data_IF_179676642326
#
_entry.id   IF_179676642326
#
_cell.length_a   1.000
_cell.length_b   1.000
_cell.length_c   1.000
_cell.angle_alpha   90.00
_cell.angle_beta   90.00
_cell.angle_gamma   90.00
#
_symmetry.space_group_name_H-M   'P 1'
#
loop_
_entity.id
_entity.type
_entity.pdbx_description
1 polymer ?
#
# COMPACT_ATOMS: atom_id res chain seq x y z
N UNK A 1 27.15 47.22 -53.08
CA UNK A 1 27.33 46.04 -53.48
C UNK A 1 27.70 45.50 -52.54
N UNK A 2 26.78 43.95 -52.25
CA UNK A 2 26.78 42.80 -51.21
C UNK A 2 28.02 42.50 -50.88
N UNK A 3 28.03 41.34 -49.47
CA UNK A 3 27.65 41.50 -48.56
C UNK A 3 28.40 41.77 -47.55
N UNK A 4 27.56 41.25 -46.28
CA UNK A 4 27.58 40.52 -45.79
C UNK A 4 27.04 40.69 -43.91
N UNK A 5 26.17 39.73 -43.24
CA UNK A 5 25.90 39.14 -42.16
C UNK A 5 26.16 39.80 -40.66
N UNK A 6 25.07 39.67 -39.91
CA UNK A 6 25.48 38.94 -38.71
C UNK A 6 23.51 38.85 -38.24
N UNK A 7 23.37 37.13 -37.20
CA UNK A 7 22.83 36.42 -36.98
C UNK A 7 22.38 36.38 -35.82
N UNK A 8 21.17 37.01 -34.95
CA UNK A 8 20.74 36.18 -33.73
C UNK A 8 19.21 36.19 -34.16
N UNK A 9 18.96 34.84 -33.68
CA UNK A 9 17.51 34.04 -33.88
C UNK A 9 16.82 34.35 -32.58
N UNK A 10 15.07 35.09 -32.66
CA UNK A 10 14.53 35.24 -32.08
C UNK A 10 13.03 34.22 -31.17
N UNK A 11 13.04 33.51 -29.85
CA UNK A 11 12.52 33.10 -29.47
C UNK A 11 11.10 33.84 -28.78
N UNK A 12 10.23 33.94 -29.77
CA UNK A 12 8.77 34.33 -29.16
C UNK A 12 7.86 34.92 -29.94
N UNK A 13 6.83 34.22 -29.60
CA UNK A 13 5.56 34.44 -30.87
C UNK A 13 5.00 33.56 -31.59
N UNK A 14 4.45 32.94 -30.77
CA UNK A 14 3.09 32.43 -31.12
C UNK A 14 1.86 32.09 -30.52
N UNK A 15 1.17 33.10 -30.19
CA UNK A 15 -0.21 33.27 -29.47
C UNK A 15 -1.40 33.62 -30.91
N UNK A 16 -2.04 33.21 -30.50
CA UNK A 16 -3.71 33.41 -31.55
C UNK A 16 -3.95 33.08 -33.11
N UNK A 17 -4.56 31.57 -32.98
CA UNK A 17 -5.79 31.73 -33.49
C UNK A 17 -6.46 30.32 -33.30
N UNK A 18 -6.82 29.87 -31.95
CA UNK A 18 -8.06 28.95 -32.27
C UNK A 18 -8.60 29.91 -31.30
N UNK A 19 -9.86 30.63 -31.14
CA UNK A 19 -10.89 30.78 -30.46
C UNK A 19 -11.80 31.23 -31.46
N UNK A 20 -12.94 30.04 -31.63
CA UNK A 20 -14.08 29.95 -32.86
C UNK A 20 -14.54 28.65 -32.67
N UNK A 21 -15.14 28.47 -31.77
CA UNK A 21 -16.41 27.30 -31.67
C UNK A 21 -15.83 26.17 -31.09
N UNK A 22 -16.45 26.18 -29.73
CA UNK A 22 -16.94 25.32 -28.45
C UNK A 22 -17.43 25.31 -27.36
N UNK A 23 -18.43 26.29 -27.79
CA UNK A 23 -19.29 26.69 -26.59
C UNK A 23 -20.60 26.02 -26.71
N UNK A 24 -20.54 25.00 -26.43
CA UNK A 24 -21.23 23.71 -25.96
C UNK A 24 -20.75 22.20 -25.66
N UNK A 25 -20.49 22.16 -23.84
CA UNK A 25 -19.76 21.08 -23.30
C UNK A 25 -18.12 21.86 -22.31
N UNK A 26 -18.03 22.33 -21.57
CA UNK A 26 -16.60 22.81 -20.50
C UNK A 26 -16.45 21.72 -19.94
N UNK A 27 -17.30 20.43 -20.08
CA UNK A 27 -16.76 19.21 -19.17
C UNK A 27 -16.32 17.93 -19.70
N UNK A 28 -15.89 17.88 -20.51
CA UNK A 28 -15.06 16.58 -21.26
C UNK A 28 -13.43 16.71 -21.13
N UNK A 29 -13.37 16.44 -19.86
CA UNK A 29 -11.57 16.10 -19.59
C UNK A 29 -11.53 14.56 -20.06
N UNK A 30 -10.91 14.53 -21.26
CA UNK A 30 -10.32 13.85 -21.97
C UNK A 30 -9.31 13.01 -21.12
N UNK A 31 -10.06 11.68 -20.70
CA UNK A 31 -9.14 10.87 -20.17
C UNK A 31 -8.12 9.65 -20.95
N UNK A 32 -6.89 10.35 -20.45
CA UNK A 32 -6.06 9.07 -21.11
C UNK A 32 -5.69 8.52 -20.31
N UNK A 33 -6.19 6.75 -20.36
CA UNK A 33 -5.80 5.60 -19.68
C UNK A 33 -5.38 4.88 -20.68
N UNK A 34 -4.44 4.21 -20.43
CA UNK A 34 -4.27 2.93 -21.62
C UNK A 34 -4.29 1.64 -20.84
N UNK A 35 -4.79 0.83 -21.66
CA UNK A 35 -5.29 -0.68 -20.67
C UNK A 35 -3.77 -1.37 -21.47
N UNK A 36 -3.58 -2.57 -20.27
CA UNK A 36 -2.67 -3.63 -20.37
C UNK A 36 -3.49 -4.75 -20.17
N UNK A 37 -3.53 -5.40 -21.12
CA UNK A 37 -4.34 -6.83 -21.27
C UNK A 37 -3.48 -8.09 -20.83
N UNK A 38 -3.57 -8.69 -19.32
CA UNK A 38 -2.63 -9.68 -19.26
C UNK A 38 -3.43 -11.48 -19.52
N UNK A 39 -2.48 -12.08 -20.16
CA UNK A 39 -3.08 -13.11 -21.10
C UNK A 39 -2.56 -14.37 -20.36
N UNK A 40 -3.18 -15.61 -19.81
CA UNK A 40 -1.98 -16.76 -19.77
C UNK A 40 -1.54 -16.97 -20.76
N UNK A 41 -0.65 -17.78 -21.04
CA UNK A 41 0.58 -18.23 -21.98
C UNK A 41 -0.25 -18.78 -23.07
N UNK A 42 -0.86 -18.06 -23.61
CA UNK A 42 -1.50 -18.94 -24.92
C UNK A 42 -2.02 -17.56 -26.20
N UNK A 43 -1.49 -18.02 -27.68
CA UNK A 43 -1.35 -16.88 -28.32
C UNK A 43 -2.43 -16.09 -28.97
N UNK A 44 -2.54 -15.39 -28.99
CA UNK A 44 -3.86 -13.95 -29.77
C UNK A 44 -2.88 -13.74 -31.13
N UNK A 45 -4.03 -14.16 -32.10
CA UNK A 45 -3.41 -13.27 -33.82
C UNK A 45 -4.36 -12.19 -33.58
N UNK A 46 -3.89 -10.85 -32.93
CA UNK A 46 -4.25 -9.24 -33.33
C UNK A 46 -3.72 -8.56 -33.69
N UNK A 47 -3.43 -7.68 -35.18
CA UNK A 47 -2.87 -7.38 -35.73
C UNK A 47 -2.68 -5.74 -34.94
N UNK A 48 -2.95 -5.10 -33.86
CA UNK A 48 -2.25 -4.27 -33.08
C UNK A 48 -1.81 -4.10 -31.72
N UNK A 49 -1.64 -5.14 -31.15
CA UNK A 49 -0.79 -5.55 -30.25
C UNK A 49 0.99 -5.65 -30.09
N UNK A 50 1.65 -4.68 -29.65
CA UNK A 50 2.71 -4.87 -29.24
C UNK A 50 3.35 -5.63 -27.96
N UNK A 51 3.95 -6.37 -27.66
CA UNK A 51 4.32 -7.34 -26.57
C UNK A 51 5.08 -5.84 -25.80
N UNK A 52 4.31 -6.09 -24.40
CA UNK A 52 4.80 -4.96 -23.63
C UNK A 52 5.65 -5.15 -22.55
N UNK A 53 5.11 -6.72 -21.76
CA UNK A 53 6.24 -7.26 -20.85
C UNK A 53 5.58 -8.18 -20.97
N UNK A 54 7.01 -9.31 -20.75
CA UNK A 54 6.78 -10.82 -20.74
C UNK A 54 7.14 -11.65 -19.57
N UNK A 55 6.75 -12.38 -18.86
CA UNK A 55 7.06 -12.96 -18.03
C UNK A 55 6.61 -14.42 -17.55
N UNK A 56 7.57 -15.64 -16.91
CA UNK A 56 7.28 -16.52 -16.85
C UNK A 56 5.65 -17.16 -17.17
N UNK A 57 4.55 -16.45 -16.96
CA UNK A 57 3.32 -16.56 -16.48
C UNK A 57 1.97 -16.02 -16.96
N UNK A 58 2.67 -14.47 -17.34
CA UNK A 58 1.94 -13.67 -18.14
C UNK A 58 2.44 -12.99 -19.50
N UNK A 59 1.59 -13.29 -20.56
CA UNK A 59 1.88 -11.86 -21.39
C UNK A 59 1.06 -10.91 -21.47
N UNK A 60 1.99 -9.83 -21.40
CA UNK A 60 1.13 -8.20 -20.91
C UNK A 60 1.03 -7.33 -22.17
N UNK A 61 0.05 -7.01 -22.88
CA UNK A 61 -0.06 -6.24 -23.88
C UNK A 61 -0.45 -5.77 -23.66
N UNK A 62 0.29 -4.52 -24.52
CA UNK A 62 -0.30 -2.97 -24.35
C UNK A 62 -1.61 -2.75 -25.56
N UNK A 63 -2.82 -2.68 -24.82
CA UNK A 63 -4.11 -2.41 -25.45
C UNK A 63 -4.06 -1.15 -25.42
N UNK A 64 -4.23 -0.19 -26.45
CA UNK A 64 -4.94 1.64 -26.55
C UNK A 64 -6.31 1.44 -26.29
N UNK A 65 -6.77 1.56 -25.20
CA UNK A 65 -7.98 1.98 -24.44
C UNK A 65 -8.75 3.48 -24.62
N UNK A 66 -9.48 3.82 -24.87
CA UNK A 66 -10.30 5.29 -24.37
C UNK A 66 -11.72 4.98 -23.81
N UNK A 67 -11.32 5.26 -22.36
CA UNK A 67 -12.75 5.57 -22.07
C UNK A 67 -13.59 6.68 -22.66
N UNK A 68 -14.91 5.93 -23.05
CA UNK A 68 -15.91 7.38 -23.41
C UNK A 68 -16.60 6.69 -21.89
N UNK A 69 -16.78 8.26 -21.31
CA UNK A 69 -17.74 8.52 -19.91
C UNK A 69 -19.00 8.79 -21.06
N UNK A 70 -19.97 8.41 -20.75
CA UNK A 70 -21.73 8.46 -21.34
C UNK A 70 -22.58 7.55 -19.91
N UNK A 71 -23.36 8.44 -19.51
CA UNK A 71 -24.63 8.20 -19.13
C UNK A 71 -25.57 8.20 -19.74
N UNK A 72 -26.06 6.73 -20.08
CA UNK A 72 -27.79 6.59 -20.01
C UNK A 72 -27.93 5.63 -21.30
N UNK A 73 -28.80 4.38 -21.44
CA UNK A 73 -29.00 3.79 -22.25
C UNK A 73 -28.33 2.92 -23.00
N UNK A 74 -28.55 1.57 -23.05
CA UNK A 74 -28.79 0.77 -24.18
C UNK A 74 -27.56 0.79 -25.46
N UNK A 75 -26.60 0.09 -25.33
CA UNK A 75 -25.58 -0.16 -26.11
C UNK A 75 -25.44 -1.55 -26.04
N UNK A 76 -26.33 -2.08 -27.27
CA UNK A 76 -25.90 -3.71 -27.79
C UNK A 76 -24.93 -3.62 -28.68
N UNK A 77 -24.20 -4.58 -28.39
CA UNK A 77 -23.45 -5.18 -29.81
C UNK A 77 -22.78 -4.04 -30.85
N UNK A 78 -21.85 -3.39 -30.44
CA UNK A 78 -20.76 -3.49 -31.64
C UNK A 78 -19.91 -2.73 -30.89
N UNK A 79 -18.49 -3.10 -30.71
CA UNK A 79 -17.09 -2.43 -29.98
C UNK A 79 -17.10 -1.22 -31.67
N UNK A 80 -16.88 0.02 -30.74
CA UNK A 80 -16.94 1.09 -31.56
C UNK A 80 -15.47 2.24 -30.69
N UNK A 81 -14.54 2.08 -31.62
CA UNK A 81 -13.34 2.38 -30.66
C UNK A 81 -12.87 3.98 -31.19
N UNK A 82 -12.37 4.76 -30.47
CA UNK A 82 -12.10 6.40 -30.87
C UNK A 82 -11.02 6.42 -30.32
N UNK A 83 -10.01 6.93 -31.62
CA UNK A 83 -8.83 7.07 -31.47
C UNK A 83 -8.19 8.33 -30.51
N UNK A 84 -7.02 7.96 -29.65
CA UNK A 84 -6.26 9.25 -29.00
C UNK A 84 -4.87 9.76 -30.37
N UNK A 85 -4.95 11.13 -30.61
CA UNK A 85 -3.70 11.02 -31.16
C UNK A 85 -2.59 10.72 -30.52
N UNK A 86 -1.64 10.48 -31.45
CA UNK A 86 -0.49 9.59 -31.35
C UNK A 86 0.73 10.51 -30.32
N UNK A 87 0.50 12.19 -30.64
CA UNK A 87 1.05 12.88 -30.02
C UNK A 87 1.15 13.22 -28.41
N UNK A 88 0.18 13.01 -27.97
CA UNK A 88 -0.65 12.96 -26.89
C UNK A 88 -0.41 11.78 -25.84
N UNK A 89 -0.28 10.67 -26.53
CA UNK A 89 0.03 9.23 -26.09
C UNK A 89 1.54 9.43 -25.58
N UNK A 90 2.12 9.75 -26.42
CA UNK A 90 3.82 9.81 -26.01
C UNK A 90 4.04 11.06 -25.11
N UNK A 91 3.49 11.40 -24.81
CA UNK A 91 3.58 12.82 -24.21
C UNK A 91 2.96 12.49 -22.50
N UNK A 92 2.21 11.58 -22.27
CA UNK A 92 1.76 11.12 -21.23
C UNK A 92 2.30 10.30 -20.47
N UNK A 93 2.54 9.10 -21.71
CA UNK A 93 3.04 7.66 -21.51
C UNK A 93 4.68 7.71 -20.99
N UNK A 94 5.32 7.19 -19.78
CA UNK A 94 6.53 7.58 -19.74
C UNK A 94 7.08 7.22 -20.96
N UNK A 95 8.07 7.89 -21.68
CA UNK A 95 8.93 7.51 -22.60
C UNK A 95 10.65 7.21 -21.61
N UNK A 96 11.33 6.87 -22.15
CA UNK A 96 13.06 5.91 -21.71
C UNK A 96 12.96 5.47 -20.96
N UNK A 97 13.35 5.78 -19.31
CA UNK A 97 14.27 5.34 -18.59
C UNK A 97 13.27 5.28 -17.65
N UNK A 98 12.14 6.29 -17.41
CA UNK A 98 10.93 5.76 -17.16
C UNK A 98 9.73 4.67 -17.44
N UNK A 99 9.72 4.62 -19.07
CA UNK A 99 8.93 3.23 -19.31
C UNK A 99 9.88 2.13 -18.77
N UNK A 100 11.19 2.26 -18.51
CA UNK A 100 12.03 0.81 -18.78
C UNK A 100 12.00 0.44 -16.74
N UNK A 101 11.75 1.45 -15.83
CA UNK A 101 11.55 2.22 -14.13
C UNK A 101 9.82 1.18 -13.94
N UNK A 102 8.86 2.11 -14.57
CA UNK A 102 7.88 1.29 -14.26
C UNK A 102 7.32 0.05 -14.77
N UNK A 103 8.00 -0.27 -16.05
CA UNK A 103 7.63 -1.71 -16.39
C UNK A 103 8.16 -2.72 -15.81
N UNK A 104 9.75 -2.67 -15.40
CA UNK A 104 10.09 -3.48 -14.37
C UNK A 104 9.50 -3.32 -12.97
N UNK A 105 8.70 -2.14 -12.37
CA UNK A 105 8.17 -2.15 -11.34
C UNK A 105 7.09 -2.97 -11.53
N UNK A 106 6.30 -3.41 -12.87
CA UNK A 106 4.75 -3.59 -12.79
C UNK A 106 5.82 -5.52 -13.03
N UNK A 107 6.15 -5.83 -13.66
CA UNK A 107 7.10 -7.15 -13.61
C UNK A 107 8.17 -7.81 -11.99
N UNK A 108 8.03 -7.28 -11.48
CA UNK A 108 8.25 -7.14 -10.20
C UNK A 108 6.84 -7.56 -9.08
N UNK A 109 5.69 -6.81 -9.79
CA UNK A 109 4.63 -6.76 -9.23
C UNK A 109 4.00 -8.15 -9.12
N UNK A 110 3.64 -8.37 -10.55
CA UNK A 110 3.26 -9.54 -11.29
C UNK A 110 3.70 -11.05 -10.72
N UNK A 111 5.49 -11.01 -10.76
CA UNK A 111 6.13 -12.26 -10.27
C UNK A 111 5.93 -12.56 -9.03
N UNK A 112 5.14 -11.93 -8.00
CA UNK A 112 4.57 -11.54 -6.91
C UNK A 112 3.30 -12.07 -6.57
N UNK A 113 2.11 -12.08 -7.48
CA UNK A 113 1.11 -12.96 -7.50
C UNK A 113 1.03 -13.99 -7.97
N UNK A 114 0.58 -15.28 -7.09
CA UNK A 114 0.22 -16.08 -7.31
C UNK A 114 -0.42 -16.52 -8.69
N UNK A 115 -0.37 -18.25 -9.52
CA UNK A 115 -0.93 -18.15 -10.40
C UNK A 115 -2.36 -18.56 -10.45
N UNK A 116 -3.33 -18.49 -8.98
CA UNK A 116 -4.35 -19.11 -8.92
C UNK A 116 -5.49 -17.48 -9.46
N UNK A 117 -6.53 -18.36 -9.86
CA UNK A 117 -7.60 -17.80 -10.98
C UNK A 117 -8.13 -17.01 -9.89
N UNK A 118 -8.44 -17.64 -8.52
CA UNK A 118 -9.74 -17.23 -7.54
C UNK A 118 -8.82 -16.25 -6.85
N UNK A 119 -7.53 -15.57 -6.76
CA UNK A 119 -7.07 -14.23 -6.36
C UNK A 119 -7.45 -13.32 -6.88
N UNK A 120 -7.44 -13.40 -8.49
CA UNK A 120 -7.67 -12.49 -9.42
C UNK A 120 -9.43 -11.91 -9.30
N UNK A 121 -10.26 -12.92 -9.15
CA UNK A 121 -11.55 -12.36 -9.33
C UNK A 121 -11.94 -11.69 -8.20
N UNK A 122 -11.23 -12.11 -7.04
CA UNK A 122 -11.69 -11.61 -5.25
C UNK A 122 -11.37 -10.53 -4.90
N UNK A 123 -10.54 -10.03 -6.13
CA UNK A 123 -9.26 -8.69 -5.89
C UNK A 123 -9.55 -7.91 -6.96
N UNK A 124 -9.27 -6.72 -6.73
CA UNK A 124 -8.65 -5.16 -7.37
C UNK A 124 -7.25 -4.88 -6.97
N UNK A 125 -6.45 -5.46 -7.74
CA UNK A 125 -5.14 -4.94 -7.22
C UNK A 125 -4.85 -2.99 -7.59
N UNK A 126 -4.23 -2.93 -6.88
CA UNK A 126 -3.72 -1.43 -7.68
C UNK A 126 -1.92 -1.40 -7.07
N UNK A 127 -1.66 -1.16 -8.14
CA UNK A 127 -0.14 -0.78 -8.10
C UNK A 127 0.54 0.38 -8.53
N UNK A 128 1.26 0.89 -7.63
CA UNK A 128 1.47 2.40 -7.52
C UNK A 128 3.17 2.23 -7.75
N UNK A 129 3.42 3.65 -8.67
CA UNK A 129 4.84 3.61 -8.88
C UNK A 129 4.90 5.23 -9.41
N UNK A 130 6.43 5.47 -8.25
CA UNK A 130 6.23 6.96 -7.93
C UNK A 130 8.23 7.09 -8.38
N UNK A 131 8.25 8.13 -8.96
CA UNK A 131 9.56 8.57 -9.41
C UNK A 131 9.71 10.15 -9.23
N UNK A 132 11.10 10.82 -9.12
CA UNK A 132 11.31 12.25 -9.36
C UNK A 132 9.57 12.92 -9.90
N UNK A 133 9.49 12.35 -11.27
CA UNK A 133 9.04 13.47 -12.18
C UNK A 133 7.59 13.44 -12.35
N UNK A 134 7.03 11.55 -11.72
CA UNK A 134 5.77 11.18 -12.37
C UNK A 134 5.49 9.99 -11.09
N UNK A 135 4.13 9.83 -11.22
CA UNK A 135 3.40 9.00 -10.47
C UNK A 135 2.23 8.24 -11.25
N UNK A 136 2.06 7.34 -10.85
CA UNK A 136 1.17 5.82 -11.82
C UNK A 136 0.81 5.20 -11.13
N UNK A 137 -1.03 5.05 -11.17
CA UNK A 137 -1.60 4.18 -10.48
C UNK A 137 -1.90 3.15 -11.72
N UNK A 138 -1.71 2.04 -11.34
CA UNK A 138 -2.66 0.84 -12.47
C UNK A 138 -3.56 0.11 -11.59
N UNK A 139 -4.37 -0.13 -12.51
CA UNK A 139 -5.57 -0.78 -11.54
C UNK A 139 -5.40 -2.43 -12.20
N UNK A 140 -5.50 -3.38 -11.74
CA UNK A 140 -5.37 -4.89 -12.43
C UNK A 140 -6.61 -5.63 -11.37
N UNK A 141 -7.51 -6.35 -12.42
CA UNK A 141 -8.76 -7.08 -11.89
C UNK A 141 -9.11 -8.12 -12.98
N UNK A 142 -10.02 -9.22 -12.39
CA UNK A 142 -10.17 -10.15 -13.38
C UNK A 142 -11.06 -9.84 -14.23
N UNK A 143 -11.27 -10.08 -15.22
CA UNK A 143 -12.94 -9.77 -16.22
C UNK A 143 -12.87 -11.09 -17.11
N UNK A 144 -14.20 -11.41 -17.77
CA UNK A 144 -14.02 -12.31 -18.70
C UNK A 144 -13.00 -13.71 -19.31
N UNK A 145 -12.69 -14.21 -17.95
CA UNK A 145 -11.71 -15.24 -17.82
C UNK A 145 -10.48 -14.79 -17.81
N UNK A 146 -9.53 -13.36 -18.34
CA UNK A 146 -8.38 -12.68 -18.77
C UNK A 146 -8.26 -11.61 -17.13
N UNK A 147 -6.85 -11.43 -16.92
CA UNK A 147 -6.78 -10.69 -16.32
C UNK A 147 -6.17 -9.07 -16.99
N UNK A 148 -7.08 -8.14 -15.94
CA UNK A 148 -6.97 -7.12 -17.46
C UNK A 148 -6.26 -5.54 -16.29
N UNK A 149 -5.52 -5.01 -16.77
CA UNK A 149 -4.59 -4.25 -15.62
C UNK A 149 -5.22 -2.80 -16.86
N UNK A 150 -5.09 -1.61 -15.80
CA UNK A 150 -4.73 -0.05 -16.98
C UNK A 150 -4.16 0.73 -16.13
N UNK A 151 -3.37 1.69 -16.81
CA UNK A 151 -2.41 2.67 -15.97
C UNK A 151 -3.27 3.99 -16.29
N UNK A 152 -2.47 4.70 -15.40
CA UNK A 152 -3.38 6.32 -14.98
C UNK A 152 -2.19 6.79 -14.45
N UNK A 153 -1.65 8.17 -15.27
CA UNK A 153 -0.99 9.00 -14.47
C UNK A 153 -1.75 9.71 -13.32
N UNK A 154 -1.03 9.85 -12.37
CA UNK A 154 -1.28 10.78 -11.36
C UNK A 154 -0.52 11.86 -11.71
N UNK A 155 -1.43 12.56 -12.29
CA UNK A 155 -0.81 14.51 -12.56
C UNK A 155 -0.89 15.66 -11.38
N UNK A 156 -0.06 16.23 -10.74
CA UNK A 156 0.63 16.59 -9.66
C UNK A 156 -0.68 18.68 -9.97
N UNK A 157 -1.00 18.65 -10.95
CA UNK A 157 -2.20 19.68 -10.81
C UNK A 157 -3.20 19.90 -10.13
N UNK A 158 -3.74 20.64 -9.30
CA UNK A 158 -5.00 20.45 -8.84
C UNK A 158 -6.25 20.15 -9.18
N UNK A 159 -6.70 20.30 -10.63
CA UNK A 159 -7.65 20.12 -11.21
C UNK A 159 -7.36 18.66 -11.57
N UNK A 160 -6.22 17.90 -11.66
CA UNK A 160 -5.96 16.92 -12.45
C UNK A 160 -5.77 15.61 -11.51
N UNK A 161 -5.20 16.11 -10.21
CA UNK A 161 -5.65 15.07 -9.01
C UNK A 161 -7.26 15.25 -8.73
N UNK A 162 -7.88 15.89 -9.15
CA UNK A 162 -9.60 15.62 -8.73
C UNK A 162 -10.03 14.81 -9.55
N UNK A 163 -8.96 14.18 -10.96
CA UNK A 163 -9.50 13.76 -12.19
C UNK A 163 -9.45 12.29 -11.63
N UNK A 164 -7.69 11.96 -11.15
CA UNK A 164 -7.14 10.59 -10.53
C UNK A 164 -8.00 10.01 -9.21
N UNK A 165 -8.56 11.11 -8.25
CA UNK A 165 -9.22 10.86 -7.17
C UNK A 165 -10.77 10.81 -7.75
N UNK A 166 -11.62 10.43 -8.64
CA UNK A 166 -12.47 10.16 -9.67
C UNK A 166 -12.56 8.95 -10.09
N UNK A 167 -11.34 8.83 -11.09
CA UNK A 167 -10.99 7.29 -11.04
C UNK A 167 -10.86 6.46 -10.22
N UNK A 168 -9.70 6.68 -8.78
CA UNK A 168 -10.03 6.05 -7.81
C UNK A 168 -11.08 5.53 -6.86
N UNK A 169 -11.77 6.65 -6.74
CA UNK A 169 -13.22 6.03 -6.07
C UNK A 169 -14.56 5.39 -6.83
N UNK A 170 -14.52 5.46 -8.31
CA UNK A 170 -15.19 4.98 -9.26
C UNK A 170 -14.77 2.98 -9.04
N UNK A 171 -13.48 3.16 -9.25
CA UNK A 171 -13.00 1.66 -8.68
C UNK A 171 -12.96 1.11 -7.72
N UNK A 172 -12.54 1.83 -6.29
CA UNK A 172 -13.04 1.62 -5.39
C UNK A 172 -14.77 1.10 -4.66
N UNK A 173 -15.66 1.86 -4.95
CA UNK A 173 -17.32 1.51 -5.37
C UNK A 173 -17.19 0.56 -6.29
N UNK A 174 -16.84 0.08 -7.45
CA UNK A 174 -17.02 -1.20 -8.03
C UNK A 174 -16.07 -2.18 -7.03
N UNK A 175 -15.19 -1.98 -6.80
CA UNK A 175 -14.70 -3.38 -6.24
C UNK A 175 -15.51 -3.64 -5.28
N UNK A 176 -16.10 -2.85 -4.03
CA UNK A 176 -17.26 -2.85 -2.87
C UNK A 176 -18.23 -3.24 -3.31
N UNK A 177 -18.98 -3.17 -4.50
CA UNK A 177 -20.49 -3.23 -5.06
C UNK A 177 -20.03 -4.98 -5.34
N UNK A 178 -18.96 -4.91 -5.91
CA UNK A 178 -18.75 -6.56 -6.65
C UNK A 178 -18.10 -7.58 -5.67
N UNK A 179 -18.47 -6.74 -4.01
CA UNK A 179 -17.19 -7.63 -2.98
C UNK A 179 -16.33 -8.27 -3.16
N UNK A 180 -15.63 -7.65 -3.97
CA UNK A 180 -13.76 -7.71 -3.96
C UNK A 180 -12.90 -7.23 -2.97
N UNK A 181 -11.97 -7.31 -2.70
CA UNK A 181 -11.05 -7.22 -2.12
C UNK A 181 -10.04 -6.03 -2.87
N UNK A 182 -9.20 -5.00 -1.77
CA UNK A 182 -8.35 -4.10 -2.60
C UNK A 182 -7.00 -4.39 -2.00
N UNK A 183 -6.20 -4.82 -2.44
CA UNK A 183 -5.12 -5.15 -2.70
C UNK A 183 -4.09 -3.51 -3.50
N UNK A 184 -3.15 -2.97 -2.25
CA UNK A 184 -2.32 -2.47 -2.96
C UNK A 184 -1.14 -2.51 -2.68
N UNK A 185 -0.46 -2.63 -3.53
CA UNK A 185 1.16 -2.69 -3.93
C UNK A 185 2.18 -1.01 -4.61
N UNK A 186 2.89 -0.71 -3.65
CA UNK A 186 3.95 0.12 -4.24
C UNK A 186 4.29 1.32 -3.82
N UNK A 187 4.28 2.54 -4.07
CA UNK A 187 4.71 3.61 -3.37
C UNK A 187 3.63 4.24 -3.03
N UNK A 188 3.73 4.99 -2.13
CA UNK A 188 2.49 6.31 -1.32
C UNK A 188 3.08 7.74 -2.46
N UNK A 189 1.57 7.97 -3.06
CA UNK A 189 1.32 9.01 -4.25
C UNK A 189 0.94 10.27 -4.01
N UNK A 190 1.15 11.22 -4.13
CA UNK A 190 0.18 12.11 -3.67
C UNK A 190 -1.01 11.78 -3.52
N UNK A 191 -1.79 11.21 -4.66
CA UNK A 191 -3.17 10.94 -4.08
C UNK A 191 -3.19 9.97 -2.95
N UNK A 192 -4.15 9.99 -1.61
CA UNK A 192 -4.41 9.45 -0.71
C UNK A 192 -4.70 8.07 -0.81
N UNK A 193 -4.70 7.15 -1.34
CA UNK A 193 -5.21 5.92 -1.38
C UNK A 193 -6.07 5.30 -0.57
N UNK A 194 -5.54 5.67 0.90
CA UNK A 194 -6.28 4.92 2.19
C UNK A 194 -7.53 5.86 2.49
N UNK A 195 -7.22 6.90 2.62
CA UNK A 195 -8.06 7.99 2.48
C UNK A 195 -9.58 7.80 2.03
N UNK A 196 -8.89 7.72 0.61
CA UNK A 196 -10.29 7.43 -0.31
C UNK A 196 -10.48 5.87 0.15
N UNK A 197 -9.79 4.88 -0.08
CA UNK A 197 -9.80 3.60 0.54
C UNK A 197 -11.36 3.60 1.52
N UNK A 198 -11.17 4.55 2.65
CA UNK A 198 -11.77 5.07 3.98
C UNK A 198 -13.11 5.56 3.74
N UNK A 199 -13.20 6.48 3.03
CA UNK A 199 -14.32 7.40 2.48
C UNK A 199 -15.45 6.32 2.11
N UNK A 200 -14.75 5.61 1.27
CA UNK A 200 -15.68 4.25 0.20
C UNK A 200 -15.78 3.54 1.04
N UNK A 201 -15.56 3.15 2.49
CA UNK A 201 -15.26 2.30 3.24
C UNK A 201 -14.94 0.33 2.61
N UNK A 202 -14.25 0.83 2.10
CA UNK A 202 -13.25 -0.38 1.27
C UNK A 202 -12.01 -0.54 2.14
N UNK A 203 -11.64 -1.76 2.65
CA UNK A 203 -10.48 -2.68 2.98
C UNK A 203 -9.37 -2.65 2.02
N UNK A 204 -8.20 -1.96 2.56
CA UNK A 204 -7.10 -2.01 1.47
C UNK A 204 -6.09 -2.92 2.35
N UNK A 205 -5.93 -4.07 1.93
CA UNK A 205 -4.31 -4.42 2.02
C UNK A 205 -3.24 -4.02 1.29
N UNK A 206 -2.28 -3.85 1.90
CA UNK A 206 -1.23 -3.05 1.85
C UNK A 206 -0.26 -3.73 1.53
N UNK A 207 0.71 -3.41 0.35
CA UNK A 207 2.02 -4.15 0.53
C UNK A 207 3.28 -3.29 -0.61
N UNK A 208 4.42 -3.55 0.69
CA UNK A 208 5.47 -2.37 0.06
C UNK A 208 6.26 -3.62 -1.10
N UNK A 209 7.11 -2.92 -2.05
CA UNK A 209 7.37 -2.96 -3.45
C UNK A 209 8.96 -3.54 -3.29
N UNK A 210 9.06 -3.01 -1.94
CA UNK A 210 10.21 -3.71 -1.20
C UNK A 210 9.98 -5.38 -0.63
N UNK A 211 9.15 -5.72 -0.03
CA UNK A 211 9.15 -7.42 0.05
C UNK A 211 8.90 -8.20 -0.60
N UNK A 212 9.92 -9.42 -0.77
CA UNK A 212 9.85 -10.32 -1.65
C UNK A 212 9.06 -11.76 -1.40
N UNK A 213 8.27 -11.83 -0.49
CA UNK A 213 7.48 -12.52 -0.01
C UNK A 213 5.98 -12.71 -1.08
N UNK A 214 5.81 -14.05 -1.55
CA UNK A 214 4.73 -13.96 -2.21
C UNK A 214 2.85 -13.57 -1.93
N UNK A 215 1.79 -13.34 -2.74
CA UNK A 215 0.92 -12.44 -2.03
C UNK A 215 0.15 -14.22 -1.99
N UNK A 216 -0.57 -14.35 -1.20
CA UNK A 216 -1.59 -15.90 -1.12
C UNK A 216 -2.39 -15.98 -1.78
N UNK A 217 -2.51 -17.58 -2.14
CA UNK A 217 -3.54 -17.93 -3.23
C UNK A 217 -4.84 -17.02 -2.89
N UNK A 218 -5.32 -17.03 -1.75
CA UNK A 218 -6.04 -16.43 -1.07
C UNK A 218 -6.07 -15.57 0.03
N UNK A 219 -6.66 -14.13 0.02
CA UNK A 219 -6.47 -13.19 1.04
C UNK A 219 -7.84 -13.82 1.97
N UNK A 220 -7.21 -13.58 3.37
CA UNK A 220 -7.58 -13.93 4.40
C UNK A 220 -8.35 -12.85 4.72
N UNK A 221 -10.18 -12.65 4.91
CA UNK A 221 -10.94 -11.69 4.82
C UNK A 221 -10.50 -11.00 6.37
N UNK A 222 -10.82 -9.57 6.45
CA UNK A 222 -10.58 -8.72 7.72
C UNK A 222 -11.58 -9.14 8.81
N UNK A 223 -12.42 -9.71 8.57
CA UNK A 223 -13.63 -9.87 8.97
C UNK A 223 -13.66 -10.53 10.55
N UNK A 224 -12.14 -10.97 10.96
CA UNK A 224 -11.61 -11.63 11.87
C UNK A 224 -12.02 -10.92 12.92
N UNK A 225 -12.21 -11.62 14.04
CA UNK A 225 -12.10 -11.26 15.22
C UNK A 225 -10.42 -11.64 16.57
N UNK A 226 -9.73 -10.87 16.98
CA UNK A 226 -9.00 -11.38 17.99
C UNK A 226 -9.46 -11.60 19.16
N UNK A 227 -8.86 -13.19 19.46
CA UNK A 227 -9.70 -13.62 20.61
C UNK A 227 -8.95 -13.28 21.78
N UNK A 228 -8.62 -12.20 22.69
CA UNK A 228 -8.00 -12.01 23.70
C UNK A 228 -7.52 -13.36 24.28
N UNK A 229 -7.92 -14.01 24.68
CA UNK A 229 -7.72 -15.27 25.68
C UNK A 229 -6.74 -16.39 25.16
N UNK A 230 -6.79 -15.92 23.31
CA UNK A 230 -5.97 -17.34 23.21
C UNK A 230 -4.72 -16.40 22.29
N UNK A 231 -4.79 -15.13 22.90
CA UNK A 231 -3.51 -14.43 21.96
C UNK A 231 -2.70 -14.26 23.29
N UNK A 232 -1.10 -13.73 22.14
CA UNK A 232 -0.44 -13.46 23.53
C UNK A 232 -0.16 -11.44 23.30
N UNK A 233 0.26 -11.38 24.55
CA UNK A 233 0.62 -9.96 24.42
C UNK A 233 2.00 -9.51 24.93
N UNK A 234 2.75 -8.71 24.28
CA UNK A 234 4.12 -8.18 24.52
C UNK A 234 4.06 -6.83 25.13
N UNK A 235 4.14 -6.27 26.40
CA UNK A 235 4.09 -5.00 26.49
C UNK A 235 5.43 -4.77 27.10
N UNK A 236 5.96 -3.69 25.89
CA UNK A 236 7.41 -3.19 25.90
C UNK A 236 7.59 -1.82 26.25
N UNK A 237 6.25 -1.32 26.62
CA UNK A 237 6.51 0.03 27.57
C UNK A 237 7.98 -0.18 28.68
N UNK A 238 8.29 1.24 28.44
CA UNK A 238 9.80 1.39 29.31
C UNK A 238 8.75 1.75 30.52
N UNK A 239 9.62 0.86 31.71
CA UNK A 239 8.85 0.63 32.99
C UNK A 239 9.84 1.41 33.92
N UNK A 240 11.32 2.09 33.64
CA UNK A 240 12.11 2.78 34.39
C UNK A 240 12.41 4.14 33.65
N UNK A 241 12.86 5.06 34.11
CA UNK A 241 13.24 6.22 33.78
C UNK A 241 14.26 6.71 32.51
N UNK A 242 15.32 5.19 33.04
CA UNK A 242 16.63 5.14 32.38
C UNK A 242 16.12 4.91 30.75
N UNK A 243 15.05 3.71 30.44
CA UNK A 243 14.43 3.13 29.70
C UNK A 243 13.97 4.11 28.76
N UNK A 244 13.06 4.79 29.18
CA UNK A 244 12.61 6.08 28.83
C UNK A 244 13.66 6.97 27.71
N UNK A 245 14.33 7.22 28.87
CA UNK A 245 15.24 8.07 28.36
C UNK A 245 15.65 7.13 27.32
N UNK A 246 16.72 6.62 27.34
CA UNK A 246 16.91 5.63 25.98
C UNK A 246 16.14 5.18 24.90
N UNK A 247 14.85 4.52 25.16
CA UNK A 247 13.73 4.52 24.08
C UNK A 247 13.34 6.08 23.57
N UNK A 248 13.45 7.15 23.71
CA UNK A 248 13.26 8.46 23.55
C UNK A 248 11.84 8.81 24.04
N UNK A 249 11.51 10.17 24.49
CA UNK A 249 10.13 10.42 24.98
C UNK A 249 9.37 10.49 24.03
N UNK A 250 8.09 9.57 24.34
CA UNK A 250 7.00 10.06 23.48
C UNK A 250 6.56 10.99 23.49
N UNK A 251 6.19 11.40 22.29
CA UNK A 251 5.85 13.02 21.90
C UNK A 251 4.39 13.15 23.12
N UNK A 252 4.21 12.06 23.29
CA UNK A 252 2.28 12.17 24.60
C UNK A 252 3.11 12.33 25.79
N UNK A 253 4.07 11.66 26.42
CA UNK A 253 4.54 11.65 27.49
C UNK A 253 5.52 12.82 28.09
N UNK A 254 5.30 14.30 27.70
CA UNK A 254 6.00 15.18 28.17
C UNK A 254 6.41 15.42 29.27
N UNK A 255 5.97 14.36 30.04
CA UNK A 255 6.35 14.50 31.80
C UNK A 255 6.58 13.10 32.40
N UNK A 256 6.93 13.07 33.15
CA UNK A 256 6.84 11.17 34.23
C UNK A 256 6.37 10.56 34.86
N UNK A 257 4.92 11.65 35.01
CA UNK A 257 3.76 11.10 35.96
C UNK A 257 2.58 10.80 33.89
N UNK A 258 2.60 11.43 33.21
CA UNK A 258 1.60 11.31 32.11
C UNK A 258 2.53 10.12 31.35
N UNK A 259 3.76 9.29 31.91
CA UNK A 259 4.39 8.42 30.93
C UNK A 259 3.73 7.40 32.04
N UNK A 260 3.86 7.37 33.49
CA UNK A 260 3.45 6.34 34.55
C UNK A 260 2.22 6.01 34.36
N UNK A 261 1.21 7.45 34.29
CA UNK A 261 -0.36 7.20 34.16
C UNK A 261 -0.71 6.37 32.68
N UNK A 262 0.21 6.50 31.57
CA UNK A 262 -0.17 5.75 30.52
C UNK A 262 0.22 4.21 30.31
N UNK A 263 1.30 3.82 31.44
CA UNK A 263 1.96 2.65 31.42
C UNK A 263 0.62 2.20 32.24
N UNK A 264 0.03 2.55 32.87
CA UNK A 264 -0.79 1.98 34.05
C UNK A 264 -2.28 1.96 33.56
N UNK A 265 -2.54 2.78 32.55
CA UNK A 265 -4.07 2.81 31.57
C UNK A 265 -3.35 0.91 30.79
N UNK A 266 -2.39 0.84 30.20
CA UNK A 266 -1.96 -0.02 28.96
C UNK A 266 -1.94 -1.43 30.72
N UNK A 267 -1.11 -1.89 31.25
CA UNK A 267 -1.11 -2.64 32.20
C UNK A 267 -2.34 -3.05 32.32
N UNK A 268 -3.36 -2.26 33.10
CA UNK A 268 -4.69 -2.89 33.10
C UNK A 268 -5.45 -3.09 31.82
N UNK A 269 -5.30 -2.90 30.72
CA UNK A 269 -5.75 -3.33 29.61
C UNK A 269 -5.32 -4.65 29.30
N UNK A 270 -4.12 -4.59 29.37
CA UNK A 270 -3.13 -5.87 28.82
C UNK A 270 -3.43 -6.97 30.03
N UNK A 271 -3.81 -6.73 31.45
CA UNK A 271 -4.18 -7.75 32.42
C UNK A 271 -5.03 -9.08 31.56
N UNK A 272 -6.14 -8.74 30.29
CA UNK A 272 -6.99 -9.15 29.82
C UNK A 272 -6.64 -10.47 29.16
N UNK A 273 -5.41 -10.22 28.30
CA UNK A 273 -4.37 -11.03 27.37
C UNK A 273 -4.69 -12.65 28.25
N UNK A 274 -4.39 -13.59 27.21
CA UNK A 274 -4.25 -15.08 28.01
C UNK A 274 -2.38 -15.04 28.40
N UNK A 275 -1.43 -14.38 27.58
CA UNK A 275 -0.16 -14.82 28.44
C UNK A 275 0.42 -13.28 27.77
N UNK A 276 1.25 -12.85 28.70
CA UNK A 276 2.07 -11.52 28.94
C UNK A 276 3.71 -11.91 28.61
N UNK A 277 4.13 -11.89 27.26
CA UNK A 277 5.42 -11.94 27.55
C UNK A 277 6.26 -10.74 27.94
N UNK A 278 7.32 -11.32 28.80
CA UNK A 278 8.09 -10.63 29.24
C UNK A 278 10.02 -10.88 29.17
N UNK A 279 10.06 -11.58 28.23
CA UNK A 279 11.54 -11.47 27.88
C UNK A 279 11.49 -11.86 26.46
N UNK A 280 12.92 -11.16 25.85
CA UNK A 280 13.05 -11.12 24.54
C UNK A 280 12.92 -12.93 23.76
N UNK A 281 13.87 -13.63 24.55
CA UNK A 281 13.34 -15.18 24.66
C UNK A 281 12.31 -15.56 24.99
N UNK A 282 11.73 -14.82 24.97
CA UNK A 282 9.82 -15.68 25.34
C UNK A 282 9.41 -14.60 23.48
N UNK A 283 9.51 -13.56 23.17
CA UNK A 283 8.93 -13.17 21.72
C UNK A 283 9.78 -14.51 21.11
N UNK A 284 11.19 -14.20 20.94
CA UNK A 284 11.40 -14.94 19.96
C UNK A 284 10.97 -16.18 19.75
N UNK A 285 10.39 -17.21 20.82
CA UNK A 285 10.15 -18.21 20.83
C UNK A 285 9.15 -18.26 19.91
N UNK A 286 8.02 -17.14 20.29
CA UNK A 286 6.47 -16.83 20.19
C UNK A 286 6.43 -16.77 18.64
N UNK A 287 7.73 -15.89 17.96
CA UNK A 287 7.54 -15.75 16.57
C UNK A 287 8.09 -16.97 15.87
N UNK A 288 9.07 -17.84 16.60
CA UNK A 288 9.80 -18.58 15.19
C UNK A 288 8.61 -19.77 15.77
N UNK A 289 8.13 -19.97 16.66
CA UNK A 289 7.33 -21.71 16.76
C UNK A 289 6.07 -21.21 17.14
N UNK A 290 5.51 -20.10 17.79
CA UNK A 290 4.07 -20.13 18.36
C UNK A 290 3.18 -19.76 17.26
N UNK A 291 1.65 -20.26 17.66
CA UNK A 291 0.53 -20.49 17.40
C UNK A 291 -0.52 -19.31 17.46
N UNK A 292 0.29 -18.70 18.34
CA UNK A 292 -0.83 -17.57 18.72
C UNK A 292 -1.61 -15.82 18.24
N UNK A 293 -2.01 -15.67 17.94
CA UNK A 293 -2.23 -13.87 17.67
C UNK A 293 -1.01 -13.00 18.46
N UNK A 294 -0.67 -11.89 17.95
CA UNK A 294 0.30 -11.46 18.64
C UNK A 294 -0.20 -9.20 19.31
N UNK A 295 -0.44 -9.39 19.95
CA UNK A 295 -0.33 -7.69 20.35
C UNK A 295 0.87 -8.06 21.19
N UNK A 296 2.10 -6.30 19.94
CA UNK A 296 3.08 -5.83 20.40
C UNK A 296 2.77 -4.32 20.89
N UNK A 297 3.29 -3.92 21.89
CA UNK A 297 3.11 -2.68 22.32
C UNK A 297 4.09 -2.18 22.23
N UNK A 298 5.27 -1.23 21.48
CA UNK A 298 6.31 -0.58 22.42
C UNK A 298 6.05 0.87 22.02
N UNK A 299 6.69 1.48 22.94
CA UNK A 299 6.46 3.11 23.54
C UNK A 299 7.11 3.65 22.56
N UNK A 300 8.58 3.17 21.80
CA UNK A 300 8.68 4.46 20.72
C UNK A 300 9.89 3.08 19.79
N UNK A 301 9.68 3.24 18.77
CA UNK A 301 10.68 2.78 17.64
C UNK A 301 11.66 4.42 17.13
N UNK A 302 12.50 4.22 18.36
CA UNK A 302 13.79 5.38 17.94
C UNK A 302 14.18 4.90 17.22
N UNK A 303 14.35 4.62 16.05
CA UNK A 303 15.30 4.38 14.81
C UNK A 303 15.29 2.76 14.96
N UNK A 304 16.29 1.89 14.68
CA UNK A 304 16.51 0.52 14.13
C UNK A 304 16.18 -0.70 15.53
N UNK A 305 15.59 -0.49 16.64
CA UNK A 305 15.17 -0.98 17.75
C UNK A 305 14.11 -0.83 18.87
N UNK A 306 14.05 -2.21 19.11
CA UNK A 306 13.06 -2.46 20.12
C UNK A 306 13.00 -2.52 21.58
N UNK A 307 12.81 -2.07 23.03
CA UNK A 307 12.95 -2.54 23.63
C UNK A 307 12.22 -3.60 24.61
N UNK A 308 12.37 -4.47 25.69
CA UNK A 308 11.60 -5.35 26.19
C UNK A 308 12.08 -5.74 27.05
N UNK A 309 11.50 -4.65 28.47
CA UNK A 309 11.75 -4.66 29.63
C UNK A 309 13.38 -3.96 29.57
N UNK A 310 14.27 -4.61 29.75
CA UNK A 310 15.72 -3.91 30.05
C UNK A 310 16.87 -4.66 28.46
N UNK A 311 15.60 -5.06 28.49
CA UNK A 311 16.50 -5.58 26.80
C UNK A 311 16.41 -5.05 26.02
N UNK A 312 17.69 -4.43 24.96
CA UNK A 312 17.75 -3.78 23.94
C UNK A 312 17.76 -4.86 22.59
N UNK A 313 17.16 -4.87 21.89
CA UNK A 313 17.33 -5.81 20.34
C UNK A 313 17.20 -4.57 18.72
N UNK A 314 18.07 -4.67 17.96
CA UNK A 314 17.95 -4.02 17.06
C UNK A 314 16.98 -4.70 15.88
N UNK A 315 16.32 -4.37 14.67
CA UNK A 315 15.59 -4.89 14.04
C UNK A 315 16.35 -5.77 13.12
N UNK A 316 17.66 -5.41 12.89
CA UNK A 316 18.51 -6.53 12.01
C UNK A 316 18.76 -7.79 13.17
N UNK A 317 18.62 -7.58 13.89
CA UNK A 317 18.82 -8.60 15.06
C UNK A 317 17.42 -9.49 15.06
N UNK A 318 16.43 -9.21 14.69
CA UNK A 318 15.35 -9.72 14.51
C UNK A 318 14.86 -10.51 13.14
N UNK A 319 15.29 -9.56 12.03
CA UNK A 319 15.44 -9.88 11.20
C UNK A 319 16.67 -11.56 10.99
N UNK A 320 17.61 -11.34 11.83
CA UNK A 320 18.23 -12.69 11.63
C UNK A 320 18.21 -13.48 12.20
N UNK A 321 16.96 -13.77 13.01
CA UNK A 321 16.51 -14.70 13.43
C UNK A 321 16.09 -15.62 12.96
N UNK A 322 16.04 -16.24 11.86
CA UNK A 322 15.78 -16.70 10.75
C UNK A 322 14.17 -16.66 10.25
N UNK A 323 13.80 -17.73 9.16
CA UNK A 323 12.11 -18.03 9.08
C UNK A 323 11.43 -18.61 9.84
N UNK A 324 10.46 -18.59 10.24
CA UNK A 324 9.37 -18.95 11.08
C UNK A 324 9.82 -20.44 11.03
N UNK A 325 9.61 -21.60 11.68
CA UNK A 325 10.07 -23.28 11.98
C UNK A 325 9.04 -24.26 11.13
N UNK A 326 7.81 -23.73 12.36
CA UNK A 326 6.79 -24.46 11.83
C UNK A 326 5.48 -23.15 11.30
N UNK A 327 5.22 -23.93 9.89
CA UNK A 327 3.61 -22.95 9.52
C UNK A 327 2.90 -23.08 10.49
N UNK A 328 1.59 -21.85 10.86
CA UNK A 328 0.73 -21.84 12.02
C UNK A 328 -0.63 -22.66 10.71
N UNK A 329 -1.24 -23.71 11.50
CA UNK A 329 -2.67 -23.83 11.38
C UNK A 329 -3.55 -23.31 10.74
N UNK A 330 -3.39 -21.92 11.00
CA UNK A 330 -4.45 -20.73 10.85
C UNK A 330 -3.52 -19.53 10.84
N UNK A 331 -4.15 -18.64 9.83
CA UNK A 331 -3.41 -17.36 9.77
C UNK A 331 -3.40 -16.55 11.32
N UNK A 332 -2.27 -15.71 11.21
CA UNK A 332 -1.51 -15.42 12.62
C UNK A 332 -1.11 -14.12 12.42
N UNK A 333 -2.31 -13.07 13.06
CA UNK A 333 -2.41 -11.65 13.05
C UNK A 333 -1.11 -11.33 14.43
N UNK A 334 -0.76 -10.13 13.99
CA UNK A 334 0.26 -9.09 14.41
C UNK A 334 -0.03 -7.64 14.56
N UNK A 335 -1.00 -7.59 16.40
CA UNK A 335 -0.74 -5.99 16.09
C UNK A 335 -0.05 -5.31 16.81
N UNK A 336 0.64 -3.78 15.97
CA UNK A 336 1.47 -3.41 16.25
C UNK A 336 1.46 -1.92 16.83
N UNK A 337 1.58 -2.31 18.33
CA UNK A 337 0.96 -0.76 19.14
C UNK A 337 2.60 -0.06 18.60
N UNK A 338 2.64 0.44 17.61
CA UNK A 338 4.42 0.76 17.49
C UNK A 338 4.47 1.83 16.54
N UNK A 339 4.66 3.29 17.34
CA UNK A 339 4.25 4.08 15.93
C UNK A 339 5.37 4.03 14.43
N UNK A 340 4.96 5.02 13.58
CA UNK A 340 5.28 4.43 11.96
C UNK A 340 5.28 3.25 11.46
N UNK A 341 5.24 1.54 12.31
CA UNK A 341 5.53 0.69 12.27
C UNK A 341 4.98 0.37 10.71
N UNK A 342 4.04 1.07 10.27
CA UNK A 342 3.28 0.65 9.24
C UNK A 342 3.68 1.82 7.56
N UNK A 343 4.64 2.73 8.21
CA UNK A 343 5.26 3.40 7.14
C UNK A 343 6.21 3.15 6.52
N UNK A 344 6.07 2.39 4.90
CA UNK A 344 6.56 2.03 4.62
C UNK A 344 7.67 2.78 3.92
N UNK A 345 8.13 4.10 4.08
CA UNK A 345 8.64 4.86 3.61
C UNK A 345 10.03 5.59 4.79
N UNK A 346 9.67 4.97 6.06
CA UNK A 346 10.31 5.46 7.23
C UNK A 346 12.03 5.30 6.66
N UNK A 347 12.76 6.55 6.73
CA UNK A 347 14.33 7.08 6.92
C UNK A 347 14.15 7.42 7.73
N UNK A 348 15.66 7.51 9.04
CA UNK A 348 16.09 8.16 9.50
C UNK A 348 17.27 8.08 9.07
N UNK A 349 17.48 9.74 9.93
CA UNK A 349 19.24 10.41 9.95
C UNK A 349 18.69 11.87 9.41
N UNK A 350 20.18 12.52 9.53
CA UNK A 350 19.99 13.69 9.21
C UNK A 350 19.88 14.57 7.64
N UNK A 351 19.56 15.52 7.30
CA UNK A 351 19.20 15.95 5.83
C UNK A 351 19.87 15.31 4.48
N UNK A 352 21.44 15.04 5.34
CA UNK A 352 22.43 14.73 4.38
C UNK A 352 22.62 13.54 3.91
N UNK A 353 21.91 12.84 5.18
CA UNK A 353 22.36 10.92 5.08
C UNK A 353 21.37 10.58 5.88
N UNK A 354 20.24 10.45 4.77
CA UNK A 354 18.68 9.69 4.68
C UNK A 354 18.90 7.92 4.69
N UNK A 355 18.80 7.18 5.90
CA UNK A 355 19.17 5.83 5.60
C UNK A 355 17.44 5.13 5.18
N UNK A 356 16.92 3.98 4.55
CA UNK A 356 16.02 3.75 4.59
C UNK A 356 15.88 2.62 5.45
N UNK A 357 14.80 2.50 6.08
CA UNK A 357 15.56 1.71 7.29
C UNK A 357 13.86 0.64 7.34
N UNK A 358 14.39 -0.73 7.10
CA UNK A 358 13.42 -1.63 6.96
C UNK A 358 12.29 -1.96 8.21
N UNK A 359 11.41 -1.46 7.78
CA UNK A 359 10.06 -1.42 8.83
C UNK A 359 9.91 -2.26 9.96
N UNK A 360 9.58 -3.12 11.23
CA UNK A 360 9.27 -3.70 11.76
C UNK A 360 8.23 -4.64 11.16
N UNK A 361 7.36 -3.90 10.31
CA UNK A 361 6.09 -4.92 9.62
C UNK A 361 6.70 -5.30 8.57
N UNK A 362 7.70 -5.01 8.22
CA UNK A 362 8.26 -5.84 6.63
C UNK A 362 9.31 -6.96 7.29
N UNK A 363 9.99 -7.13 8.48
CA UNK A 363 11.06 -7.85 8.87
C UNK A 363 9.99 -8.86 9.54
N UNK A 364 8.74 -8.85 10.11
CA UNK A 364 7.70 -9.64 10.78
C UNK A 364 7.28 -10.76 9.66
N UNK A 365 7.08 -9.72 8.46
CA UNK A 365 6.52 -10.50 7.11
C UNK A 365 7.25 -10.98 6.47
N UNK A 366 8.53 -10.52 6.16
CA UNK A 366 9.81 -11.31 5.37
C UNK A 366 10.63 -12.90 6.12
N UNK A 367 9.91 -12.92 6.63
CA UNK A 367 9.96 -13.87 8.10
C UNK A 367 9.14 -14.60 8.23
N UNK A 368 7.72 -14.79 8.19
CA UNK A 368 6.78 -15.52 7.92
C UNK A 368 6.38 -15.34 9.43
N UNK A 369 6.46 -14.56 10.50
CA UNK A 369 5.90 -15.00 11.54
C UNK A 369 4.74 -15.24 11.83
N UNK A 370 4.07 -13.55 10.93
CA UNK A 370 2.63 -13.80 11.05
C UNK A 370 1.93 -13.61 9.34
N UNK A 371 0.75 -13.99 9.41
CA UNK A 371 -0.54 -13.94 7.83
C UNK A 371 -0.73 -12.55 7.97
N UNK A 372 -0.69 -11.77 8.97
CA UNK A 372 -1.49 -10.54 8.69
C UNK A 372 -0.47 -9.80 10.00
N UNK A 373 -0.20 -8.29 9.64
CA UNK A 373 -0.12 -7.32 10.68
C UNK A 373 -0.28 -5.94 10.29
N UNK A 374 -1.12 -6.11 11.83
CA UNK A 374 -1.62 -4.37 11.76
C UNK A 374 -1.10 -3.30 12.67
N UNK A 375 -1.20 -2.16 11.96
CA UNK A 375 0.03 -1.06 12.37
C UNK A 375 -0.08 0.12 12.38
N UNK A 376 0.52 1.10 12.41
CA UNK A 376 -0.06 2.37 12.28
C UNK A 376 0.88 2.97 11.70
N UNK A 377 1.12 3.82 10.41
CA UNK A 377 1.71 4.53 9.65
C UNK A 377 2.23 6.51 10.21
N UNK A 378 1.64 6.55 11.40
CA UNK A 378 1.38 7.43 12.33
C UNK A 378 2.38 7.56 13.69
N UNK A 379 2.36 8.49 14.29
CA UNK A 379 2.45 8.59 15.87
C UNK A 379 1.62 8.69 16.30
N UNK A 380 1.35 7.33 16.84
CA UNK A 380 0.28 6.90 17.95
C UNK A 380 0.28 7.82 19.19
N UNK A 381 -1.18 8.30 19.51
CA UNK A 381 -1.42 8.89 20.79
C UNK A 381 -1.84 8.59 22.21
N UNK A 382 -1.73 8.26 23.38
CA UNK A 382 -1.90 7.29 24.64
C UNK A 382 -3.41 7.26 24.40
N UNK A 383 -4.44 8.18 24.23
CA UNK A 383 -5.69 7.78 23.88
C UNK A 383 -6.62 7.43 22.99
N UNK A 384 -5.84 7.27 21.57
CA UNK A 384 -5.59 6.05 20.58
C UNK A 384 -5.37 4.85 20.71
N UNK A 385 -4.34 5.03 21.68
CA UNK A 385 -3.29 2.94 21.88
C UNK A 385 -4.35 2.48 23.00
N UNK A 386 -5.04 3.22 23.68
CA UNK A 386 -5.85 2.73 25.17
C UNK A 386 -7.05 2.27 24.23
N UNK A 387 -7.66 3.32 23.47
CA UNK A 387 -9.29 2.97 22.74
C UNK A 387 -8.72 1.67 21.84
N UNK A 388 -7.64 1.93 21.09
CA UNK A 388 -7.53 0.59 19.99
C UNK A 388 -7.35 -0.81 20.70
N UNK A 389 -6.58 -0.95 22.19
CA UNK A 389 -6.46 -1.69 23.11
C UNK A 389 -8.03 -2.50 23.26
N UNK A 390 -8.83 -1.55 23.69
CA UNK A 390 -9.92 -1.47 24.15
C UNK A 390 -10.83 -2.61 23.21
N UNK A 391 -11.03 -1.78 22.20
CA UNK A 391 -11.75 -2.34 20.69
C UNK A 391 -11.36 -3.43 20.61
N UNK A 392 -9.84 -4.12 20.35
CA UNK A 392 -9.52 -5.46 20.30
C UNK A 392 -10.46 -6.28 21.54
N UNK A 393 -10.03 -5.55 22.66
CA UNK A 393 -11.56 -6.82 23.95
C UNK A 393 -12.38 -6.80 23.86
N UNK A 394 -13.46 -6.01 22.77
CA UNK A 394 -14.87 -5.63 23.06
C UNK A 394 -14.83 -6.95 21.87
N UNK A 395 -14.36 -7.87 21.51
CA UNK A 395 -14.65 -9.29 20.34
C UNK A 395 -15.34 -8.29 18.93
N UNK A 396 -14.70 -6.90 18.63
CA UNK A 396 -14.69 -6.90 17.08
C UNK A 396 -13.85 -6.62 16.29
N UNK A 397 -14.60 -6.81 15.25
CA UNK A 397 -13.92 -7.69 13.74
C UNK A 397 -12.47 -6.38 13.70
N UNK A 398 -11.43 -6.81 13.38
CA UNK A 398 -10.30 -6.25 12.51
C UNK A 398 -10.74 -5.15 11.40
N UNK A 399 -11.42 -5.48 10.91
CA UNK A 399 -12.32 -4.72 9.78
C UNK A 399 -12.95 -3.40 10.90
N UNK A 400 -13.54 -3.44 11.65
CA UNK A 400 -14.46 -2.52 12.22
C UNK A 400 -13.69 -1.87 13.15
N UNK A 401 -12.64 -2.46 13.38
CA UNK A 401 -11.62 -1.00 14.04
C UNK A 401 -10.77 -0.32 12.73
N UNK A 402 -10.76 -1.00 12.09
CA UNK A 402 -9.84 -0.51 10.76
C UNK A 402 -11.29 0.71 10.40
N UNK A 403 -11.89 1.05 10.52
CA UNK A 403 -12.86 1.86 10.33
C UNK A 403 -12.49 3.33 11.06
N UNK A 404 -12.42 2.87 12.63
CA UNK A 404 -12.43 3.86 13.19
C UNK A 404 -10.73 4.52 13.81
N UNK A 405 -9.52 3.46 13.37
CA UNK A 405 -8.53 4.10 13.49
C UNK A 405 -8.28 4.66 12.37
N UNK A 406 -8.04 5.84 11.87
CA UNK A 406 -7.22 6.28 10.88
C UNK A 406 -5.95 6.21 10.83
N UNK A 407 -5.03 5.91 9.41
CA UNK A 407 -3.53 5.56 9.35
C UNK A 407 -2.69 4.58 9.87
N UNK A 408 -4.09 3.55 10.29
CA UNK A 408 -3.79 1.99 10.61
C UNK A 408 -3.82 1.27 9.47
N UNK A 409 -2.78 0.63 8.69
CA UNK A 409 -2.42 -0.42 7.77
C UNK A 409 -2.86 -1.54 8.14
N UNK A 410 -3.02 -2.45 7.39
CA UNK A 410 -3.67 -3.60 7.11
C UNK A 410 -2.60 -4.45 5.91
N UNK A 411 -1.62 -5.50 6.28
CA UNK A 411 -0.17 -5.94 5.86
C UNK A 411 -1.08 -7.50 5.79
N UNK A 412 -1.30 -8.35 4.74
CA UNK A 412 -1.61 -9.74 4.34
C UNK A 412 -0.67 -10.13 3.70
N UNK A 413 -0.98 -11.40 4.39
CA UNK A 413 0.36 -12.53 3.60
C UNK A 413 0.58 -13.81 3.69
N UNK A 414 0.99 -14.85 3.28
CA UNK A 414 0.81 -16.46 3.64
C UNK A 414 2.03 -17.16 2.60
N UNK A 415 3.12 -18.03 2.82
CA UNK A 415 3.59 -18.69 2.65
C UNK A 415 2.74 -19.75 1.72
#
# INVERSE_FOLDING_TARGET
MRPLSILILFVLLFRLHVIGQNSLYPNLLNHVSCSILLTPSAPIEENDISNFLQTDRFDVKLIKYRHQFGRGSELTDHMSGLFVNETDFRTLWPSGQVKADYTDHLRRFLEKLPASIDLYRDNLFICTYKNRNQEIITYCYFQDGRLVAYAHPVLPVKNKLKASSVTLNEELESAKKDGRSVVWYGDELKLNIERQAKENRVNIYKRASSVSVKLPEKIAPLDRVLVPENSVICNALPTTMRQLMEGGHPATAATLEAWRSYRADVEHITMQFGEQLQTMADIKKEMLEGKRDMVLLVAHLKGTELFIGDERISLDKIKAWGKRQTPSSGNRVAVLCVCNSGNQNYTVGSLFWKTHVNPLTNILKENGYFDMVIAPDHVILRPETTSFLENLLKNRSIQEIQQWFAGWGFWVFKD
#
